data_IF_714946311262
#
_entry.id   IF_714946311262
#
_cell.length_a   1.000
_cell.length_b   1.000
_cell.length_c   1.000
_cell.angle_alpha   90.00
_cell.angle_beta   90.00
_cell.angle_gamma   90.00
#
_symmetry.space_group_name_H-M   'P 1'
#
loop_
_entity.id
_entity.type
_entity.pdbx_description
1 polymer ?
#
# COMPACT_ATOMS: atom_id res chain seq x y z
N UNK A 1 5.41 -18.93 9.91
CA UNK A 1 5.44 -18.85 11.85
C UNK A 1 4.40 -18.83 12.32
N UNK A 2 4.03 -19.19 13.32
CA UNK A 2 3.05 -19.28 14.30
C UNK A 2 1.73 -18.00 14.19
N UNK A 3 0.58 -18.18 14.11
CA UNK A 3 0.39 -16.63 13.55
C UNK A 3 0.03 -15.67 14.89
N UNK A 4 0.13 -16.46 15.90
CA UNK A 4 0.15 -15.71 17.47
C UNK A 4 1.28 -14.82 17.32
N UNK A 5 2.59 -15.00 17.12
CA UNK A 5 3.69 -13.85 16.82
C UNK A 5 3.90 -12.99 16.04
N UNK A 6 2.66 -12.82 15.04
CA UNK A 6 1.54 -11.38 14.32
C UNK A 6 1.09 -10.81 15.14
N UNK A 7 0.04 -11.70 15.63
CA UNK A 7 -1.24 -10.89 16.41
C UNK A 7 -0.90 -10.70 17.79
N UNK A 8 -0.36 -10.92 18.37
CA UNK A 8 0.61 -11.37 19.77
C UNK A 8 -1.03 -11.59 20.69
N UNK A 9 -1.66 -12.70 19.71
CA UNK A 9 -3.49 -13.72 20.30
C UNK A 9 -3.16 -14.69 20.49
N UNK A 10 -3.14 -15.22 21.59
CA UNK A 10 -2.76 -17.02 21.93
C UNK A 10 -4.21 -17.67 21.33
N UNK A 11 -4.91 -17.26 21.02
CA UNK A 11 -5.85 -17.50 19.94
C UNK A 11 -5.97 -17.84 18.71
N UNK A 12 -5.38 -17.10 18.10
CA UNK A 12 -4.71 -16.71 16.55
C UNK A 12 -4.17 -18.46 16.26
N UNK A 13 -4.87 -19.04 15.79
CA UNK A 13 -4.26 -20.22 15.41
C UNK A 13 -3.44 -20.58 14.29
N UNK A 14 -2.22 -20.65 13.47
CA UNK A 14 -2.58 -21.39 12.21
C UNK A 14 -1.27 -20.48 11.89
N UNK A 15 -1.26 -20.79 10.33
CA UNK A 15 0.33 -20.23 9.71
C UNK A 15 0.43 -18.39 9.40
N UNK A 16 1.18 -17.79 10.51
CA UNK A 16 1.38 -16.58 9.66
C UNK A 16 2.48 -16.56 8.75
N UNK A 17 2.14 -15.06 7.61
CA UNK A 17 3.19 -15.08 7.29
C UNK A 17 3.98 -13.69 7.80
N UNK A 18 5.34 -13.43 6.41
CA UNK A 18 5.86 -11.96 6.90
C UNK A 18 6.58 -11.56 5.22
N UNK A 19 5.55 -10.82 5.01
CA UNK A 19 5.97 -9.99 3.24
C UNK A 19 7.10 -8.85 3.68
N UNK A 20 7.98 -8.80 2.39
CA UNK A 20 8.89 -7.57 2.49
C UNK A 20 8.15 -7.07 0.96
N UNK A 21 8.12 -5.68 1.15
CA UNK A 21 8.26 -4.92 0.00
C UNK A 21 9.41 -4.13 -0.46
N UNK A 22 9.68 -3.07 -1.64
CA UNK A 22 10.23 -2.53 -2.46
C UNK A 22 10.58 -1.00 -1.38
N UNK A 23 9.37 -1.22 -0.85
CA UNK A 23 8.89 0.56 -0.54
C UNK A 23 8.26 0.65 1.16
N UNK A 24 8.57 1.19 2.07
CA UNK A 24 8.38 1.06 3.51
C UNK A 24 8.41 2.65 4.02
N UNK A 25 8.24 2.78 5.31
CA UNK A 25 7.56 3.81 6.27
C UNK A 25 9.44 4.90 5.80
N UNK A 26 10.14 4.86 5.58
CA UNK A 26 10.90 6.17 4.85
C UNK A 26 10.31 6.25 3.66
N UNK A 27 10.04 5.26 2.51
CA UNK A 27 9.28 6.07 1.13
C UNK A 27 7.66 6.08 1.66
N UNK A 28 7.19 5.25 0.49
CA UNK A 28 5.41 5.53 0.18
C UNK A 28 4.94 5.64 1.88
N UNK A 29 5.45 5.47 3.15
CA UNK A 29 4.26 5.30 4.08
C UNK A 29 4.94 6.00 5.02
N UNK A 30 5.16 7.46 4.94
CA UNK A 30 5.48 8.22 5.98
C UNK A 30 4.69 9.02 6.38
N UNK A 31 3.22 8.44 6.18
CA UNK A 31 1.75 8.89 6.93
C UNK A 31 1.14 8.02 8.08
N UNK A 32 2.80 7.01 8.39
CA UNK A 32 2.37 6.38 9.77
C UNK A 32 2.77 7.03 10.79
N UNK A 33 4.13 8.13 10.74
CA UNK A 33 4.53 8.73 11.53
C UNK A 33 3.29 9.39 11.87
N UNK A 34 2.10 10.29 11.16
CA UNK A 34 1.34 11.18 11.58
C UNK A 34 0.10 9.87 12.32
N UNK A 35 -0.06 8.39 12.54
CA UNK A 35 -0.63 7.52 13.27
C UNK A 35 -1.59 7.52 12.12
N UNK A 36 -1.49 8.08 10.50
CA UNK A 36 -2.61 6.97 9.77
C UNK A 36 -1.79 6.08 9.29
N UNK A 37 -2.76 4.73 9.19
CA UNK A 37 -2.50 3.70 8.89
C UNK A 37 -3.29 2.68 8.23
N UNK A 38 -2.54 3.28 6.62
CA UNK A 38 -3.47 2.52 5.49
C UNK A 38 -3.64 0.87 5.33
N UNK A 39 -4.43 0.47 4.58
CA UNK A 39 -4.65 -1.31 4.79
C UNK A 39 -4.49 -1.61 3.09
N UNK A 40 -3.90 -2.59 3.22
CA UNK A 40 -3.40 -2.93 1.96
C UNK A 40 -4.56 -4.12 1.72
N UNK A 41 -4.82 -4.28 0.25
CA UNK A 41 -5.33 -5.61 -0.40
C UNK A 41 -4.18 -6.46 -1.34
N UNK A 42 -4.69 -7.66 -1.66
CA UNK A 42 -3.66 -8.37 -3.00
C UNK A 42 -4.58 -7.44 -4.26
N UNK A 43 -3.44 -7.14 -5.35
CA UNK A 43 -4.55 -6.85 -6.53
C UNK A 43 -5.28 -7.48 -6.93
N UNK A 44 -4.71 -8.57 -7.07
CA UNK A 44 -6.20 -9.99 -7.93
C UNK A 44 -7.28 -10.23 -7.47
N UNK A 45 -8.47 -10.40 -8.05
CA UNK A 45 -9.69 -10.43 -7.18
C UNK A 45 -9.80 -11.95 -6.77
N UNK A 46 -10.23 -12.68 -5.30
CA UNK A 46 -9.90 -13.52 -4.62
C UNK A 46 -11.06 -14.36 -5.50
N UNK A 47 -10.88 -15.44 -5.64
CA UNK A 47 -11.82 -16.55 -6.11
C UNK A 47 -12.25 -17.46 -4.46
N UNK A 48 -13.70 -17.65 -5.01
CA UNK A 48 -13.98 -18.13 -3.36
C UNK A 48 -13.32 -18.71 -3.10
N UNK A 49 -12.19 -19.84 -3.47
CA UNK A 49 -11.38 -20.62 -2.76
C UNK A 49 -10.52 -20.01 -1.95
N UNK A 50 -9.86 -18.32 -2.29
CA UNK A 50 -9.38 -17.90 -2.07
C UNK A 50 -9.37 -17.03 -0.12
N UNK A 51 -11.30 -17.04 -0.64
CA UNK A 51 -12.02 -16.54 0.52
C UNK A 51 -11.72 -17.73 1.72
N UNK A 52 -11.75 -18.86 1.56
CA UNK A 52 -11.32 -19.59 2.50
C UNK A 52 -9.91 -20.03 3.44
N UNK A 53 -9.24 -19.62 2.83
CA UNK A 53 -7.84 -19.25 3.64
C UNK A 53 -7.26 -18.55 3.46
N UNK A 54 -7.92 -17.63 4.60
CA UNK A 54 -6.93 -16.96 5.03
C UNK A 54 -6.07 -17.04 6.05
N UNK A 55 -4.89 -16.17 5.50
CA UNK A 55 -4.11 -16.27 7.32
C UNK A 55 -3.47 -14.78 7.03
N UNK A 56 -2.79 -14.82 8.80
CA UNK A 56 -2.13 -13.92 9.14
C UNK A 56 -1.27 -13.63 8.77
N UNK A 57 -0.65 -11.89 8.18
CA UNK A 57 0.63 -11.19 7.16
C UNK A 57 0.85 -10.25 8.77
N UNK A 58 2.41 -9.86 7.91
CA UNK A 58 2.68 -8.30 8.58
C UNK A 58 3.54 -8.04 7.01
N UNK A 59 3.60 -6.81 6.96
CA UNK A 59 4.08 -5.90 5.42
C UNK A 59 5.29 -5.66 5.86
N UNK A 60 6.79 -5.56 5.51
CA UNK A 60 7.59 -4.96 6.02
C UNK A 60 8.06 -3.96 4.80
N UNK A 61 9.13 -3.09 5.17
CA UNK A 61 9.95 -2.08 4.30
C UNK A 61 11.34 -2.92 3.63
N UNK A 62 11.67 -2.30 3.25
CA UNK A 62 13.47 -2.65 2.63
C UNK A 62 14.40 -2.54 4.02
N UNK A 63 14.28 -1.25 4.78
CA UNK A 63 15.22 -1.70 5.62
C UNK A 63 15.09 -2.21 6.58
N UNK A 64 14.45 -3.40 7.00
CA UNK A 64 14.66 -4.61 8.10
C UNK A 64 14.91 -4.13 9.32
N UNK A 65 14.90 -2.64 9.84
CA UNK A 65 14.61 -2.43 11.05
C UNK A 65 13.19 -2.91 11.62
N UNK A 66 13.13 -2.33 12.97
CA UNK A 66 12.15 -3.10 13.46
C UNK A 66 10.84 -1.67 13.77
N UNK A 67 10.97 -0.63 12.85
CA UNK A 67 10.02 0.48 12.46
C UNK A 67 9.63 0.31 11.48
N UNK A 68 10.77 -0.18 10.74
CA UNK A 68 9.91 -0.46 8.95
C UNK A 68 8.96 -0.95 8.95
N UNK A 69 7.83 -0.92 9.53
CA UNK A 69 6.52 -1.79 8.93
C UNK A 69 5.67 -1.28 8.51
N UNK A 70 5.07 -1.26 7.00
CA UNK A 70 4.18 -0.58 6.04
C UNK A 70 3.29 -0.88 6.80
N UNK A 71 2.53 -2.31 7.48
CA UNK A 71 1.23 -3.05 7.90
C UNK A 71 1.68 -4.55 8.58
N UNK A 72 1.10 -3.96 10.00
CA UNK A 72 1.28 -5.15 10.97
C UNK A 72 0.72 -5.91 10.91
N UNK A 73 -0.67 -6.20 10.80
CA UNK A 73 -1.68 -7.35 10.73
C UNK A 73 -2.20 -6.86 9.51
N UNK A 74 -2.42 -7.85 8.47
CA UNK A 74 -3.21 -8.08 7.52
C UNK A 74 -3.97 -9.59 7.36
N UNK A 75 -4.82 -9.77 6.62
CA UNK A 75 -5.60 -11.08 6.20
C UNK A 75 -5.59 -11.21 5.24
N UNK A 76 -5.20 -11.97 4.23
CA UNK A 76 -4.98 -12.66 3.02
C UNK A 76 -4.84 -14.13 2.51
N UNK A 77 -5.13 -14.77 1.33
CA UNK A 77 -4.72 -15.59 0.76
C UNK A 77 -2.89 -16.03 1.12
N UNK A 78 -2.15 -16.80 1.35
CA UNK A 78 -1.43 -17.18 1.01
C UNK A 78 -0.35 -16.25 -0.32
N UNK A 79 0.72 -15.47 -0.50
CA UNK A 79 1.38 -14.70 -1.55
C UNK A 79 2.92 -14.57 -1.46
N UNK A 80 3.24 -14.90 -2.91
CA UNK A 80 4.20 -15.28 -3.36
C UNK A 80 4.88 -14.20 -3.95
N UNK A 81 6.95 -14.01 -3.91
CA UNK A 81 7.28 -12.85 -4.55
C UNK A 81 7.16 -12.53 -5.65
N UNK A 82 6.95 -11.42 -6.40
CA UNK A 82 6.09 -10.70 -7.46
C UNK A 82 4.57 -10.20 -7.40
N UNK A 83 3.82 -10.83 -6.68
CA UNK A 83 2.71 -10.66 -6.73
C UNK A 83 2.37 -9.01 -6.07
N UNK A 84 1.53 -8.88 -6.19
CA UNK A 84 1.07 -7.05 -5.75
C UNK A 84 0.22 -6.72 -4.60
N UNK A 85 0.83 -5.78 -3.83
CA UNK A 85 -0.14 -5.53 -2.36
C UNK A 85 -0.65 -4.08 -2.92
N UNK A 86 -1.80 -3.86 -2.66
CA UNK A 86 -2.67 -2.80 -3.47
C UNK A 86 -3.02 -1.73 -2.18
N UNK A 87 -2.60 -0.34 -1.91
CA UNK A 87 -3.30 0.20 -0.99
C UNK A 87 -4.12 1.77 -1.39
N UNK A 88 -5.11 1.64 -0.93
CA UNK A 88 -5.89 3.05 -1.10
C UNK A 88 -5.85 4.08 -0.58
N UNK A 89 -6.07 5.58 -0.83
CA UNK A 89 -6.25 6.61 -0.20
C UNK A 89 -4.55 7.04 0.18
N UNK A 90 -3.97 6.92 -0.72
CA UNK A 90 -2.32 7.07 -0.56
C UNK A 90 -1.90 8.32 -1.19
N UNK A 91 -2.96 9.19 -1.53
CA UNK A 91 -2.40 10.56 -1.90
C UNK A 91 -2.20 11.50 -1.11
N UNK A 92 -2.39 11.54 0.08
CA UNK A 92 -1.79 12.77 1.37
C UNK A 92 -0.48 11.69 1.86
N UNK A 93 0.17 13.01 2.28
CA UNK A 93 1.16 12.59 3.33
C UNK A 93 1.84 11.12 2.99
N UNK A 94 2.20 10.76 1.78
CA UNK A 94 2.69 9.27 1.14
C UNK A 94 4.38 9.92 0.68
N UNK A 95 4.47 11.12 0.46
CA UNK A 95 5.68 11.33 -0.73
C UNK A 95 6.62 11.55 0.65
N UNK A 96 8.22 10.71 0.23
CA UNK A 96 8.92 10.83 0.86
C UNK A 96 9.40 12.52 1.39
N UNK A 97 9.59 12.85 2.74
CA UNK A 97 10.00 14.32 2.96
C UNK A 97 11.45 14.71 2.48
N UNK A 98 12.34 13.24 2.75
CA UNK A 98 13.67 13.42 2.14
C UNK A 98 13.98 13.47 0.69
N UNK A 99 15.28 13.62 0.30
CA UNK A 99 15.89 13.37 -0.85
C UNK A 99 16.56 11.61 -1.05
N UNK A 100 16.65 11.34 0.01
CA UNK A 100 18.02 10.19 -0.21
C UNK A 100 16.75 9.24 -0.40
N UNK A 101 15.49 8.81 0.25
CA UNK A 101 14.71 7.53 -0.74
C UNK A 101 14.36 7.85 -1.86
N UNK A 102 14.46 6.80 -2.69
CA UNK A 102 14.04 6.51 -3.82
C UNK A 102 12.37 6.98 -3.76
N UNK A 103 11.80 7.92 -4.92
CA UNK A 103 10.28 8.45 -5.20
C UNK A 103 9.32 7.42 -5.96
N UNK A 104 8.92 6.37 -5.49
CA UNK A 104 8.47 5.60 -6.52
C UNK A 104 7.40 6.62 -7.76
N UNK A 105 7.36 5.85 -9.11
CA UNK A 105 7.11 6.55 -10.22
C UNK A 105 5.80 6.81 -10.25
N UNK A 106 5.06 8.05 -10.38
CA UNK A 106 3.77 8.34 -10.19
C UNK A 106 3.04 8.86 -11.69
N UNK A 107 2.06 7.70 -12.45
CA UNK A 107 0.92 7.72 -13.33
C UNK A 107 -0.24 8.00 -13.28
N UNK A 108 -0.42 9.19 -14.07
CA UNK A 108 -1.22 10.05 -13.91
C UNK A 108 -2.29 9.38 -15.23
N UNK A 109 -3.80 9.34 -14.77
CA UNK A 109 -4.51 9.10 -15.41
C UNK A 109 -6.17 9.54 -15.24
N UNK A 110 -7.13 10.05 -16.35
CA UNK A 110 -7.80 10.61 -16.28
C UNK A 110 -9.48 10.07 -17.53
N UNK A 111 -10.50 9.91 -17.23
CA UNK A 111 -11.42 9.61 -18.05
C UNK A 111 -11.34 10.73 -18.95
N UNK A 112 -12.49 10.19 -20.09
CA UNK A 112 -12.48 10.77 -21.21
C UNK A 112 -13.52 12.31 -20.28
N UNK A 113 -14.52 11.74 -19.95
CA UNK A 113 -15.77 12.51 -18.78
C UNK A 113 -14.92 13.80 -18.29
N UNK A 114 -14.02 12.87 -17.07
CA UNK A 114 -13.50 13.94 -16.41
C UNK A 114 -12.52 15.24 -16.74
N UNK A 115 -12.29 15.31 -18.10
CA UNK A 115 -11.14 16.01 -18.91
C UNK A 115 -11.67 17.55 -19.16
N UNK A 116 -13.83 16.70 -19.97
CA UNK A 116 -14.38 18.12 -19.96
C UNK A 116 -14.99 18.99 -18.99
N UNK A 117 -14.88 18.30 -17.74
CA UNK A 117 -15.51 19.26 -16.63
C UNK A 117 -14.09 20.43 -16.10
N UNK A 118 -12.75 19.62 -15.95
CA UNK A 118 -11.73 20.22 -15.80
C UNK A 118 -11.40 21.50 -16.95
N UNK A 119 -12.35 21.01 -18.25
CA UNK A 119 -11.81 22.68 -19.38
C UNK A 119 -13.57 23.80 -18.83
N UNK A 120 -14.18 23.63 -18.30
CA UNK A 120 -15.01 24.11 -18.11
C UNK A 120 -14.95 25.18 -17.09
N UNK A 121 -13.75 24.83 -15.89
CA UNK A 121 -13.64 25.45 -14.53
C UNK A 121 -12.35 26.21 -15.00
N UNK A 122 -11.98 26.53 -15.74
CA UNK A 122 -10.79 27.99 -16.00
C UNK A 122 -9.32 27.70 -15.12
N UNK A 123 -9.18 26.85 -14.48
CA UNK A 123 -7.71 26.55 -14.24
C UNK A 123 -6.69 26.46 -15.27
N UNK A 124 -5.72 27.18 -14.99
CA UNK A 124 -4.53 27.52 -16.04
C UNK A 124 -3.63 25.75 -15.99
N UNK A 125 -3.07 25.19 -17.13
CA UNK A 125 -2.78 24.58 -17.56
C UNK A 125 -1.63 24.27 -17.25
N UNK A 126 -0.68 25.30 -16.14
CA UNK A 126 0.67 25.02 -15.98
C UNK A 126 1.12 24.79 -14.55
N UNK A 127 0.20 23.64 -13.38
CA UNK A 127 0.50 23.37 -12.61
C UNK A 127 1.13 22.27 -12.37
N UNK A 128 3.12 21.90 -12.29
CA UNK A 128 3.49 20.48 -12.00
C UNK A 128 3.04 20.57 -10.24
N UNK A 129 1.69 19.76 -10.40
CA UNK A 129 1.31 18.65 -9.02
C UNK A 129 0.04 17.87 -9.77
N UNK A 130 -0.16 16.97 -9.26
CA UNK A 130 -1.44 16.19 -9.70
C UNK A 130 -1.39 15.17 -8.59
N UNK A 131 -2.61 15.43 -7.12
CA UNK A 131 -2.84 14.08 -6.53
C UNK A 131 -4.22 13.68 -7.51
N UNK A 132 -4.30 12.66 -7.78
CA UNK A 132 -5.38 11.97 -8.81
C UNK A 132 -6.71 11.52 -8.02
N UNK A 133 -7.81 12.19 -8.35
CA UNK A 133 -8.91 12.58 -7.18
C UNK A 133 -10.09 11.15 -7.86
N UNK A 134 -9.35 10.15 -8.47
CA UNK A 134 -10.20 8.63 -8.43
C UNK A 134 -9.54 7.61 -8.31
N UNK A 135 -7.98 7.26 -8.53
CA UNK A 135 -7.59 6.37 -7.09
C UNK A 135 -6.11 6.46 -6.73
N UNK A 136 -6.49 7.02 -5.54
CA UNK A 136 -5.14 7.40 -4.80
C UNK A 136 -4.76 6.15 -4.53
N UNK A 137 -3.69 5.48 -5.57
CA UNK A 137 -3.61 3.67 -5.32
C UNK A 137 -2.35 3.84 -5.05
N UNK A 138 -1.65 3.32 -3.99
CA UNK A 138 -0.35 2.76 -4.30
C UNK A 138 -0.43 1.16 -4.52
N UNK A 139 0.12 0.61 -5.55
CA UNK A 139 0.93 -0.72 -5.68
C UNK A 139 2.47 -1.36 -5.99
N UNK A 140 2.45 -1.66 -4.65
CA UNK A 140 4.23 -1.87 -4.68
C UNK A 140 3.99 -3.94 -4.26
N UNK A 141 5.18 -4.55 -5.28
CA UNK A 141 5.09 -6.12 -5.18
C UNK A 141 5.76 -6.19 -3.73
N UNK A 142 5.70 -7.89 -3.99
CA UNK A 142 6.33 -8.46 -2.99
C UNK A 142 8.10 -9.02 -3.48
N UNK A 143 8.82 -8.88 -2.31
CA UNK A 143 10.39 -9.11 -2.62
C UNK A 143 10.67 -10.47 -2.30
#
# INVERSE_FOLDING_TARGET
>A
MDAKFITNDDFDNGVGFVYQTNDGVYGSFGCKQMDINPLCKPLDVLDEEDQQQLHFGTILGPSLDQTDVAQRIMRCRQLRVGEWLVWEQMGAFTIPVDSEHPVPPVYYYSGKESNSAVRKSGFPTNTRKFIAHAAETCAIPIH
#
